data_IF_349014657932
#
_entry.id   IF_349014657932
#
_cell.length_a   1.000
_cell.length_b   1.000
_cell.length_c   1.000
_cell.angle_alpha   90.00
_cell.angle_beta   90.00
_cell.angle_gamma   90.00
#
_symmetry.space_group_name_H-M   'P 1'
#
loop_
_entity.id
_entity.type
_entity.pdbx_description
1 polymer ?
#
# COMPACT_ATOMS: atom_id res chain seq x y z
N UNK A 1 -20.70 -28.11 -4.08
CA UNK A 1 -20.29 -26.74 -4.35
C UNK A 1 -19.06 -26.16 -5.22
N UNK A 2 -19.29 -25.59 -6.03
CA UNK A 2 -18.23 -25.27 -7.20
C UNK A 2 -17.50 -23.43 -6.55
N UNK A 3 -16.40 -23.94 -6.89
CA UNK A 3 -15.69 -22.77 -6.47
C UNK A 3 -14.54 -22.47 -7.61
N UNK A 4 -14.54 -21.33 -7.60
CA UNK A 4 -13.80 -20.19 -8.35
C UNK A 4 -12.59 -19.34 -8.53
N UNK A 5 -11.28 -19.55 -8.39
CA UNK A 5 -10.20 -18.26 -7.97
C UNK A 5 -10.06 -17.87 -9.35
N UNK A 6 -9.87 -16.57 -9.35
CA UNK A 6 -9.81 -15.81 -10.74
C UNK A 6 -8.60 -15.31 -10.84
N UNK A 7 -7.53 -15.06 -10.10
CA UNK A 7 -6.30 -14.95 -9.86
C UNK A 7 -5.26 -15.38 -9.39
N UNK A 8 -5.44 -16.91 -8.95
CA UNK A 8 -4.43 -17.52 -8.20
C UNK A 8 -2.92 -16.88 -8.19
N UNK A 9 -2.08 -17.00 -8.99
CA UNK A 9 -0.60 -16.33 -9.31
C UNK A 9 -0.57 -15.12 -8.89
N UNK A 10 -1.46 -14.50 -8.42
CA UNK A 10 -1.43 -13.14 -7.34
C UNK A 10 -1.22 -13.96 -5.81
N UNK A 11 -1.90 -14.49 -5.43
CA UNK A 11 -1.47 -15.31 -4.30
C UNK A 11 -1.15 -16.46 -4.04
N UNK A 12 -0.76 -17.08 -4.87
CA UNK A 12 0.17 -18.92 -4.66
C UNK A 12 0.72 -18.48 -6.44
N UNK A 13 1.89 -18.54 -5.85
CA UNK A 13 2.88 -18.30 -7.42
C UNK A 13 3.65 -19.46 -6.87
N UNK A 14 3.06 -20.75 -6.84
CA UNK A 14 3.51 -22.42 -6.81
C UNK A 14 4.01 -22.62 -5.53
N UNK A 15 4.02 -22.22 -4.21
CA UNK A 15 4.49 -22.16 -3.17
C UNK A 15 3.32 -22.72 -2.08
N UNK A 16 2.09 -22.60 -2.18
CA UNK A 16 1.15 -23.08 -1.14
C UNK A 16 0.20 -23.98 -2.27
N UNK A 17 -0.53 -24.87 -1.46
CA UNK A 17 -1.23 -26.23 -2.18
C UNK A 17 -2.66 -25.56 -2.13
N UNK A 18 -3.20 -25.70 -3.32
CA UNK A 18 -5.10 -25.29 -3.49
C UNK A 18 -5.81 -26.89 -2.57
N UNK A 19 -5.20 -27.62 -2.55
CA UNK A 19 -5.39 -29.25 -1.96
C UNK A 19 -6.79 -28.54 -0.71
N UNK A 20 -6.45 -28.15 0.12
CA UNK A 20 -7.28 -28.27 1.11
C UNK A 20 -8.94 -27.00 0.39
N UNK A 21 -8.58 -26.47 -0.28
CA UNK A 21 -9.65 -25.32 -1.07
C UNK A 21 -10.15 -26.50 -1.97
N UNK A 22 -9.74 -27.95 -2.78
CA UNK A 22 -10.15 -28.46 -3.42
C UNK A 22 -11.23 -29.36 -2.52
N UNK A 23 -11.07 -29.85 -1.22
CA UNK A 23 -12.02 -30.83 -0.46
C UNK A 23 -13.46 -30.13 -0.23
N UNK A 24 -13.32 -29.11 -0.05
CA UNK A 24 -14.29 -28.22 -0.06
C UNK A 24 -15.52 -28.05 -1.34
N UNK A 25 -14.49 -28.59 -2.67
CA UNK A 25 -15.79 -28.80 -3.43
C UNK A 25 -14.90 -28.41 -4.69
N UNK A 26 -15.89 -28.57 -5.96
CA UNK A 26 -14.85 -28.39 -7.43
C UNK A 26 -13.80 -27.01 -7.34
N UNK A 27 -13.04 -27.59 -7.36
CA UNK A 27 -12.36 -26.02 -7.87
C UNK A 27 -11.44 -25.84 -9.06
N UNK A 28 -11.86 -24.58 -9.44
CA UNK A 28 -11.35 -24.18 -11.13
C UNK A 28 -10.76 -22.48 -10.40
N UNK A 29 -9.17 -23.14 -10.65
CA UNK A 29 -7.82 -21.48 -10.66
C UNK A 29 -7.83 -21.12 -11.75
N UNK A 30 -8.05 -19.73 -12.03
CA UNK A 30 -7.22 -19.48 -13.05
C UNK A 30 -5.93 -18.44 -11.97
N UNK A 31 -5.18 -18.61 -12.89
CA UNK A 31 -3.95 -17.92 -12.74
C UNK A 31 -3.64 -16.40 -13.13
N UNK A 32 -4.68 -16.17 -13.70
CA UNK A 32 -5.24 -14.62 -14.35
C UNK A 32 -5.98 -14.24 -14.97
N UNK A 33 -6.84 -13.61 -14.66
CA UNK A 33 -8.29 -13.00 -15.18
C UNK A 33 -7.56 -11.38 -15.39
N UNK A 34 -8.58 -10.67 -15.57
CA UNK A 34 -8.22 -9.41 -15.72
C UNK A 34 -8.51 -8.04 -14.33
N UNK A 35 -7.52 -7.51 -14.39
CA UNK A 35 -7.27 -6.69 -13.29
C UNK A 35 -8.50 -4.71 -13.75
N UNK A 36 -9.14 -4.91 -14.66
CA UNK A 36 -10.35 -3.90 -14.98
C UNK A 36 -11.82 -5.02 -15.20
N UNK A 37 -12.73 -4.26 -14.99
CA UNK A 37 -13.89 -4.65 -15.02
C UNK A 37 -14.34 -5.15 -16.76
N UNK A 38 -14.28 -6.67 -16.57
CA UNK A 38 -14.80 -6.99 -17.87
C UNK A 38 -15.11 -8.69 -18.60
N UNK A 39 -15.84 -8.70 -19.54
CA UNK A 39 -16.90 -9.68 -19.47
C UNK A 39 -16.51 -11.16 -19.06
N UNK A 40 -14.89 -11.38 -19.11
CA UNK A 40 -14.11 -12.83 -18.97
C UNK A 40 -14.62 -12.79 -17.47
N UNK A 41 -14.36 -11.70 -16.98
CA UNK A 41 -14.86 -12.33 -15.67
C UNK A 41 -16.14 -12.86 -15.02
N UNK A 42 -17.28 -12.71 -15.36
CA UNK A 42 -18.36 -13.38 -15.38
C UNK A 42 -18.19 -14.60 -15.86
N UNK A 43 -17.71 -14.69 -17.29
CA UNK A 43 -17.59 -15.93 -17.84
C UNK A 43 -16.93 -17.11 -17.29
N UNK A 44 -15.88 -16.54 -16.15
CA UNK A 44 -15.21 -17.61 -15.55
C UNK A 44 -15.81 -18.12 -14.93
N UNK A 45 -16.09 -17.08 -13.87
CA UNK A 45 -17.19 -17.19 -12.59
C UNK A 45 -18.23 -18.41 -13.07
N UNK A 46 -18.76 -18.28 -14.01
CA UNK A 46 -19.87 -19.43 -14.46
C UNK A 46 -20.54 -19.49 -13.64
N UNK A 47 -21.01 -20.73 -12.90
CA UNK A 47 -21.97 -21.44 -12.24
C UNK A 47 -21.34 -21.33 -11.13
N UNK A 48 -20.21 -20.63 -10.32
CA UNK A 48 -19.65 -20.91 -9.17
C UNK A 48 -20.46 -20.11 -8.67
N UNK A 49 -20.80 -21.18 -6.84
CA UNK A 49 -20.93 -20.49 -5.60
C UNK A 49 -19.74 -19.81 -4.95
N UNK A 50 -18.93 -19.92 -5.16
CA UNK A 50 -17.97 -19.38 -4.10
C UNK A 50 -16.92 -18.26 -5.09
N UNK A 51 -16.75 -17.30 -5.09
CA UNK A 51 -15.81 -16.69 -5.62
C UNK A 51 -14.31 -15.93 -5.14
N UNK A 52 -13.64 -16.33 -5.63
CA UNK A 52 -12.23 -16.21 -4.66
C UNK A 52 -11.38 -15.32 -5.52
N UNK A 53 -11.14 -13.82 -5.09
CA UNK A 53 -10.20 -13.05 -5.97
C UNK A 53 -9.03 -12.44 -5.01
N UNK A 54 -8.13 -12.04 -5.81
CA UNK A 54 -7.47 -10.94 -4.67
C UNK A 54 -7.41 -9.39 -5.76
N UNK A 55 -7.13 -9.31 -7.00
CA UNK A 55 -7.25 -8.12 -7.71
C UNK A 55 -7.95 -8.01 -8.89
N UNK A 56 -8.27 -9.17 -8.79
CA UNK A 56 -9.49 -9.53 -10.46
C UNK A 56 -10.91 -8.44 -9.46
N UNK A 57 -11.38 -7.82 -10.64
CA UNK A 57 -12.48 -7.07 -10.25
C UNK A 57 -14.18 -7.83 -10.26
N UNK A 58 -14.86 -7.83 -9.15
CA UNK A 58 -16.10 -8.43 -8.99
C UNK A 58 -17.19 -6.69 -8.96
N UNK A 59 -17.78 -6.34 -9.96
CA UNK A 59 -18.51 -5.48 -10.04
C UNK A 59 -19.88 -5.63 -9.94
N UNK A 60 -20.84 -5.35 -10.44
CA UNK A 60 -22.13 -4.74 -9.43
C UNK A 60 -22.59 -5.52 -11.19
N UNK A 61 -22.46 -5.37 -12.12
CA UNK A 61 -22.30 -6.42 -13.46
C UNK A 61 -22.42 -7.89 -13.20
N UNK A 62 -20.67 -7.87 -13.10
CA UNK A 62 -20.79 -9.62 -12.51
C UNK A 62 -21.79 -10.43 -11.51
N UNK A 63 -21.42 -9.27 -10.60
CA UNK A 63 -22.65 -10.20 -9.72
C UNK A 63 -24.03 -10.11 -10.38
N UNK A 64 -24.88 -9.36 -10.60
CA UNK A 64 -25.72 -9.44 -11.67
C UNK A 64 -25.74 -10.56 -12.46
N UNK A 65 -24.49 -10.72 -13.34
CA UNK A 65 -24.68 -11.87 -14.17
C UNK A 65 -24.29 -13.13 -13.62
N UNK A 66 -23.68 -13.35 -12.87
CA UNK A 66 -23.39 -14.38 -11.98
C UNK A 66 -24.50 -14.83 -10.61
N UNK A 67 -25.76 -14.96 -11.29
CA UNK A 67 -26.81 -15.45 -9.67
C UNK A 67 -26.50 -16.28 -9.35
N UNK A 68 -26.06 -17.45 -9.76
CA UNK A 68 -25.26 -18.44 -8.24
C UNK A 68 -24.59 -18.13 -6.96
N UNK A 69 -23.72 -16.94 -6.91
CA UNK A 69 -22.81 -16.88 -5.99
C UNK A 69 -23.48 -16.62 -4.85
N UNK A 70 -22.71 -16.97 -3.73
CA UNK A 70 -23.03 -17.33 -2.37
C UNK A 70 -21.94 -16.48 -1.19
N UNK A 71 -21.10 -16.80 -1.85
CA UNK A 71 -19.61 -15.88 -0.88
C UNK A 71 -18.77 -15.58 -2.63
N UNK A 72 -18.41 -14.37 -1.81
CA UNK A 72 -17.23 -13.67 -2.45
C UNK A 72 -16.10 -13.86 -1.46
N UNK A 73 -14.83 -14.15 -1.35
CA UNK A 73 -13.71 -14.26 -0.73
C UNK A 73 -12.55 -13.37 -1.01
N UNK A 74 -12.29 -12.42 -0.48
CA UNK A 74 -11.19 -11.20 -1.17
C UNK A 74 -9.71 -11.87 -0.42
N UNK A 75 -8.65 -12.39 -1.04
CA UNK A 75 -7.24 -12.74 -0.30
C UNK A 75 -6.90 -12.10 0.07
N UNK A 76 -6.97 -10.38 0.20
CA UNK A 76 -6.56 -9.59 0.93
C UNK A 76 -6.94 -8.86 1.75
N UNK A 77 -6.44 -7.83 2.68
CA UNK A 77 -6.57 -6.80 3.62
C UNK A 77 -7.80 -6.02 2.59
N UNK A 78 -7.63 -5.15 1.86
CA UNK A 78 -8.29 -3.90 1.17
C UNK A 78 -9.54 -4.81 -0.29
N UNK A 79 -10.84 -4.69 0.13
CA UNK A 79 -11.58 -5.38 -0.80
C UNK A 79 -12.70 -4.45 -1.68
N UNK A 80 -12.05 -3.63 -2.32
CA UNK A 80 -12.08 -2.60 -3.02
C UNK A 80 -12.69 -3.05 -4.57
N UNK A 81 -12.16 -4.05 -4.30
CA UNK A 81 -12.26 -4.88 -5.79
C UNK A 81 -13.45 -4.94 -6.07
N UNK A 82 -14.41 -5.36 -5.51
CA UNK A 82 -15.84 -6.15 -5.19
C UNK A 82 -16.43 -4.54 -4.68
N UNK A 83 -17.84 -4.61 -5.30
CA UNK A 83 -18.82 -3.95 -4.94
C UNK A 83 -19.91 -4.26 -3.92
N UNK A 84 -18.93 -4.26 -2.67
CA UNK A 84 -19.52 -5.00 -1.38
C UNK A 84 -21.33 -4.68 -1.29
N UNK A 85 -21.07 -3.38 -1.57
CA UNK A 85 -22.56 -2.71 -0.81
C UNK A 85 -23.62 -3.31 -1.67
N UNK A 86 -23.22 -3.65 -3.13
CA UNK A 86 -24.40 -4.40 -3.71
C UNK A 86 -24.83 -5.92 -3.53
N UNK A 87 -23.24 -6.61 -3.12
CA UNK A 87 -23.44 -8.08 -2.92
C UNK A 87 -24.04 -8.02 -1.79
N UNK A 88 -24.02 -7.05 -0.70
CA UNK A 88 -24.55 -7.21 0.68
C UNK A 88 -26.16 -6.87 0.26
N UNK A 89 -26.71 -5.95 -0.67
CA UNK A 89 -28.01 -5.76 -0.89
C UNK A 89 -28.63 -7.20 -1.98
N UNK A 90 -27.74 -8.28 -2.00
CA UNK A 90 -28.14 -9.30 -3.04
C UNK A 90 -27.84 -10.62 -1.90
N UNK A 91 -28.02 -9.94 -0.57
CA UNK A 91 -27.69 -10.79 0.34
C UNK A 91 -26.32 -11.99 0.33
N UNK A 92 -25.16 -11.04 -0.37
CA UNK A 92 -23.83 -12.19 -0.80
C UNK A 92 -22.77 -11.50 0.58
N UNK A 93 -22.53 -12.33 1.33
CA UNK A 93 -21.42 -12.19 1.94
C UNK A 93 -19.93 -11.63 1.25
N UNK A 94 -19.57 -10.77 1.69
CA UNK A 94 -18.38 -10.62 1.06
C UNK A 94 -16.77 -10.83 2.54
N UNK A 95 -16.11 -11.82 2.54
CA UNK A 95 -14.95 -11.33 3.16
C UNK A 95 -13.66 -11.21 2.55
N UNK A 96 -13.00 -10.87 3.95
CA UNK A 96 -11.37 -10.57 3.31
C UNK A 96 -10.39 -11.19 4.44
N UNK A 97 -9.46 -11.37 4.33
CA UNK A 97 -8.11 -11.24 5.21
C UNK A 97 -7.69 -10.32 5.62
N UNK A 98 -7.89 -10.08 6.66
CA UNK A 98 -7.46 -8.78 7.66
C UNK A 98 -6.22 -8.63 8.42
N UNK A 99 -5.44 -7.92 8.82
CA UNK A 99 -4.25 -7.88 9.62
C UNK A 99 -2.89 -8.81 9.09
N UNK A 100 -2.74 -9.50 8.23
CA UNK A 100 -1.90 -10.72 8.11
C UNK A 100 -0.74 -9.77 7.41
N UNK A 101 -0.91 -8.56 6.58
CA UNK A 101 0.21 -7.81 6.34
C UNK A 101 0.68 -6.59 6.91
N UNK A 102 0.23 -6.18 8.48
CA UNK A 102 0.44 -5.26 8.96
C UNK A 102 1.95 -4.81 9.18
N UNK A 103 2.27 -5.89 9.72
CA UNK A 103 4.19 -6.01 10.24
C UNK A 103 5.18 -5.59 8.87
N UNK A 104 4.55 -6.65 8.15
CA UNK A 104 5.37 -6.41 6.41
C UNK A 104 4.94 -5.41 5.84
N UNK A 105 3.70 -4.59 5.72
CA UNK A 105 3.62 -3.60 5.13
C UNK A 105 4.48 -2.31 5.71
N UNK A 106 4.02 -2.50 7.32
CA UNK A 106 5.21 -1.48 8.21
C UNK A 106 6.61 -1.27 8.05
N UNK A 107 7.35 -2.65 8.26
CA UNK A 107 8.43 -2.86 7.72
C UNK A 107 9.25 -2.06 6.19
N UNK A 108 7.76 -2.44 5.31
CA UNK A 108 8.90 -1.93 3.91
C UNK A 108 8.46 -0.65 3.85
N UNK A 109 7.38 0.19 4.35
CA UNK A 109 7.71 1.42 4.31
C UNK A 109 8.89 2.17 4.68
N UNK A 110 9.37 1.65 5.72
CA UNK A 110 10.39 2.11 6.69
C UNK A 110 12.39 1.95 5.44
N UNK A 111 11.56 0.52 5.14
CA UNK A 111 12.71 -0.03 3.96
C UNK A 111 12.82 0.54 3.17
N UNK A 112 11.75 1.29 2.20
CA UNK A 112 11.85 2.38 1.05
C UNK A 112 12.20 3.72 1.62
N UNK A 113 11.96 4.42 2.95
CA UNK A 113 12.51 4.94 3.25
C UNK A 113 14.02 4.97 3.38
N UNK A 114 14.79 4.42 4.22
CA UNK A 114 16.11 3.86 4.28
C UNK A 114 16.78 3.59 3.36
N UNK A 115 16.74 3.45 1.91
CA UNK A 115 16.78 3.11 1.23
C UNK A 115 16.85 4.74 0.28
N UNK A 116 15.57 5.32 0.21
CA UNK A 116 15.72 6.90 -0.36
C UNK A 116 17.20 7.56 0.92
N UNK A 117 17.11 7.18 2.28
CA UNK A 117 17.89 8.18 3.15
C UNK A 117 19.45 7.64 2.75
N UNK A 118 19.96 6.20 2.01
CA UNK A 118 20.97 6.09 2.47
C UNK A 118 21.77 5.43 0.51
N UNK A 119 20.64 4.93 -0.12
CA UNK A 119 21.34 5.05 -1.22
C UNK A 119 22.01 3.17 -1.48
N UNK A 120 21.21 2.86 -0.56
CA UNK A 120 21.74 1.06 -0.04
C UNK A 120 21.94 0.11 -1.35
N UNK A 121 21.28 0.13 -2.41
CA UNK A 121 21.05 -0.15 -3.69
C UNK A 121 22.17 0.05 -4.61
N UNK A 122 21.98 1.22 -4.93
CA UNK A 122 23.08 2.35 -5.56
C UNK A 122 24.46 2.05 -5.17
N UNK A 123 25.03 2.44 -3.46
CA UNK A 123 26.34 1.69 -3.29
C UNK A 123 26.83 0.28 -3.89
N UNK A 124 25.81 -0.64 -3.28
CA UNK A 124 26.20 -2.20 -4.01
C UNK A 124 26.39 -2.40 -4.78
N UNK A 125 25.55 -1.75 -5.76
CA UNK A 125 26.07 -2.01 -7.47
C UNK A 125 26.97 -1.05 -7.86
N UNK A 126 27.58 -0.08 -6.84
CA UNK A 126 29.00 0.30 -7.15
C UNK A 126 29.68 -0.09 -6.80
N UNK A 127 29.75 -0.75 -5.83
CA UNK A 127 31.06 -1.79 -5.02
C UNK A 127 31.10 -2.52 -5.96
N UNK A 128 29.97 -3.33 -6.43
CA UNK A 128 30.28 -4.67 -7.53
C UNK A 128 30.82 -4.57 -8.58
N UNK A 129 30.26 -3.28 -9.21
CA UNK A 129 31.25 -2.39 -10.32
C UNK A 129 32.65 -1.78 -9.90
N UNK A 130 33.14 -2.18 -8.97
CA UNK A 130 34.81 -2.46 -8.27
C UNK A 130 35.01 -1.03 -7.77
N UNK A 131 34.03 -0.19 -7.80
CA UNK A 131 34.31 1.55 -7.60
C UNK A 131 34.99 1.49 -6.16
N UNK A 132 34.61 0.86 -5.40
CA UNK A 132 35.74 0.90 -4.24
C UNK A 132 36.85 0.37 -4.30
N UNK A 133 36.74 -0.93 -4.89
CA UNK A 133 38.34 -1.62 -5.21
C UNK A 133 39.57 -0.43 -5.78
N UNK A 134 38.98 0.22 -6.60
CA UNK A 134 39.50 1.31 -7.38
C UNK A 134 39.77 2.90 -6.82
N UNK A 135 38.55 2.90 -5.49
CA UNK A 135 38.54 3.97 -5.26
C UNK A 135 39.94 4.76 -4.14
N UNK A 136 40.82 5.63 -4.50
CA UNK A 136 42.10 6.55 -4.10
C UNK A 136 41.66 6.59 -2.57
N UNK A 137 40.42 6.51 -1.63
CA UNK A 137 39.95 7.28 -0.56
C UNK A 137 39.69 5.78 0.15
N UNK A 138 39.59 5.42 1.63
CA UNK A 138 39.04 4.64 2.13
C UNK A 138 37.77 4.35 1.92
N UNK A 139 36.77 5.77 1.26
CA UNK A 139 35.49 5.45 1.48
C UNK A 139 35.22 6.47 0.62
N UNK A 140 33.50 6.61 -0.20
CA UNK A 140 33.30 7.22 -1.10
C UNK A 140 31.55 7.77 -0.93
N UNK A 141 31.28 8.66 -1.16
CA UNK A 141 29.90 8.75 -1.33
C UNK A 141 29.67 9.79 -2.84
N UNK A 142 27.67 9.45 -3.65
CA UNK A 142 27.73 10.17 -4.61
C UNK A 142 26.60 10.61 -3.91
N UNK A 143 25.94 10.86 -3.29
CA UNK A 143 24.90 11.51 -2.78
C UNK A 143 25.10 11.58 -1.00
N UNK A 144 24.48 13.34 -0.86
CA UNK A 144 23.84 13.15 0.49
C UNK A 144 23.19 11.79 1.48
N UNK A 145 23.96 11.63 2.27
CA UNK A 145 23.12 10.59 3.28
C UNK A 145 22.01 11.86 4.36
N UNK A 146 20.91 11.28 4.27
CA UNK A 146 20.03 11.71 5.34
C UNK A 146 19.96 11.03 6.82
N UNK A 147 20.02 11.64 7.60
CA UNK A 147 20.00 11.32 9.15
C UNK A 147 18.59 11.07 9.66
N UNK A 148 17.78 10.68 9.84
CA UNK A 148 16.59 10.27 10.70
C UNK A 148 16.02 11.00 11.73
N UNK A 149 16.97 10.80 12.80
CA UNK A 149 16.97 11.25 14.48
C UNK A 149 16.86 12.49 14.21
N UNK A 150 15.78 13.13 14.96
CA UNK A 150 15.01 14.37 15.29
C UNK A 150 14.33 15.06 14.29
N UNK A 151 14.08 14.25 13.19
CA UNK A 151 13.22 14.50 12.24
C UNK A 151 11.83 13.91 12.22
N UNK A 152 10.89 14.79 11.81
CA UNK A 152 9.29 14.40 11.77
C UNK A 152 8.97 13.41 10.91
N UNK A 153 8.24 12.37 11.10
CA UNK A 153 7.51 11.64 10.49
C UNK A 153 5.91 12.17 10.60
N UNK A 154 5.10 11.94 9.74
CA UNK A 154 3.85 12.44 9.48
C UNK A 154 3.33 11.05 8.99
N UNK A 155 2.17 10.87 9.72
CA UNK A 155 1.54 9.58 8.80
C UNK A 155 0.14 10.19 8.57
N UNK A 156 -0.32 9.99 7.34
CA UNK A 156 -1.70 10.35 6.99
C UNK A 156 -2.41 8.76 7.29
N UNK A 157 -2.73 8.49 7.95
CA UNK A 157 -3.64 7.39 8.60
C UNK A 157 -2.88 6.98 10.19
N UNK A 158 -3.43 6.62 10.81
CA UNK A 158 -2.81 5.58 11.88
C UNK A 158 -3.50 4.70 12.70
N UNK A 159 -3.75 3.61 11.74
CA UNK A 159 -4.38 2.32 11.75
C UNK A 159 -2.92 1.28 12.26
N UNK A 160 -3.99 0.40 12.21
CA UNK A 160 -2.84 -1.12 12.81
C UNK A 160 -1.56 -1.09 11.93
N UNK A 161 -1.24 -0.43 10.68
CA UNK A 161 0.00 -0.72 9.68
C UNK A 161 0.42 1.02 10.47
N UNK A 162 -0.26 1.71 10.32
CA UNK A 162 0.42 3.34 10.73
C UNK A 162 1.06 2.98 12.37
N UNK A 163 0.38 2.80 13.35
CA UNK A 163 1.15 2.17 14.43
C UNK A 163 2.45 1.57 14.30
N UNK A 164 2.55 0.55 13.70
CA UNK A 164 3.47 -0.26 13.77
C UNK A 164 4.90 0.60 13.05
N UNK A 165 4.53 1.48 11.99
CA UNK A 165 5.31 2.19 11.49
C UNK A 165 5.86 3.29 12.32
N UNK A 166 5.06 3.88 13.19
CA UNK A 166 5.38 5.25 14.22
C UNK A 166 6.26 4.13 15.17
N UNK A 167 5.95 2.58 15.70
CA UNK A 167 7.12 1.91 16.39
C UNK A 167 8.14 2.04 16.14
N UNK A 168 8.39 1.78 14.65
CA UNK A 168 9.76 1.52 14.06
C UNK A 168 10.44 3.33 13.84
N UNK A 169 9.80 4.21 13.38
CA UNK A 169 9.86 5.72 13.02
C UNK A 169 10.26 6.26 14.41
N UNK A 170 9.61 5.48 15.37
CA UNK A 170 10.12 6.26 17.01
C UNK A 170 11.49 5.31 17.36
N UNK A 171 11.63 3.90 17.38
CA UNK A 171 13.16 3.58 17.27
C UNK A 171 14.17 3.76 16.40
N UNK A 172 13.64 4.67 15.15
CA UNK A 172 14.95 5.55 14.71
C UNK A 172 15.27 7.28 15.39
N UNK A 173 14.97 7.28 16.06
CA UNK A 173 14.57 8.46 16.67
C UNK A 173 13.69 9.84 16.04
N UNK A 174 12.76 9.44 15.33
CA UNK A 174 11.63 10.32 14.67
C UNK A 174 10.69 10.82 16.07
N UNK A 175 10.60 11.90 15.58
CA UNK A 175 8.99 12.39 16.35
C UNK A 175 7.73 12.25 15.35
N UNK A 176 6.65 11.69 15.77
CA UNK A 176 5.84 11.13 14.49
C UNK A 176 4.44 11.84 15.37
N UNK A 177 4.06 12.35 14.24
CA UNK A 177 2.63 12.80 14.34
C UNK A 177 2.15 12.20 12.91
N UNK A 178 0.00 12.25 13.34
CA UNK A 178 -0.72 11.72 12.12
C UNK A 178 -1.76 12.74 12.27
N UNK A 179 -2.55 12.34 11.05
CA UNK A 179 -3.61 13.15 10.88
C UNK A 179 -4.69 11.45 10.58
N UNK A 180 -5.19 11.54 11.55
CA UNK A 180 -6.68 10.07 11.42
C UNK A 180 -8.04 10.41 11.87
N UNK A 181 -8.90 10.20 11.45
CA UNK A 181 -10.38 10.42 11.71
C UNK A 181 -11.06 10.03 12.96
N UNK A 182 -9.84 8.96 13.83
CA UNK A 182 -9.87 8.28 14.96
C UNK A 182 -8.27 8.26 15.45
N UNK A 183 -8.67 8.48 16.99
CA UNK A 183 -7.77 8.62 17.99
C UNK A 183 -7.83 7.03 18.40
N UNK A 184 -6.52 6.64 18.65
CA UNK A 184 -6.52 5.36 19.46
C UNK A 184 -5.59 5.16 20.64
N UNK A 185 -5.87 4.41 21.75
CA UNK A 185 -4.92 4.49 23.05
C UNK A 185 -3.73 3.97 22.71
N UNK A 186 -3.70 3.33 21.78
CA UNK A 186 -2.48 2.39 20.90
C UNK A 186 -1.36 3.51 20.83
N UNK A 187 -2.00 4.22 20.17
CA UNK A 187 -1.18 5.62 19.02
C UNK A 187 -0.69 6.05 20.24
N UNK A 188 -1.59 6.65 21.62
CA UNK A 188 -1.38 7.78 22.58
C UNK A 188 -0.10 6.88 22.77
N UNK A 189 -0.38 5.60 23.28
CA UNK A 189 0.82 5.26 24.48
C UNK A 189 2.17 5.17 23.83
N UNK A 190 1.72 5.41 22.35
CA UNK A 190 3.38 5.85 21.91
C UNK A 190 3.85 6.76 21.92
N UNK A 191 3.24 7.79 22.12
CA UNK A 191 3.19 8.80 21.79
C UNK A 191 2.73 9.62 20.66
N UNK A 192 2.06 9.02 19.85
CA UNK A 192 1.74 9.67 18.56
C UNK A 192 1.13 10.65 18.21
N UNK A 193 1.58 12.00 18.07
CA UNK A 193 0.59 13.10 18.62
C UNK A 193 -0.43 13.70 17.17
N UNK A 194 -1.59 13.62 17.28
CA UNK A 194 -2.77 13.78 16.42
C UNK A 194 -2.70 15.32 16.14
N UNK A 195 -2.47 15.75 15.02
CA UNK A 195 -2.66 16.99 14.47
C UNK A 195 -3.84 17.15 13.16
N UNK A 196 -4.14 18.69 12.62
CA UNK A 196 -4.61 18.27 11.62
C UNK A 196 -4.31 18.11 10.30
N UNK A 197 -4.93 18.03 9.50
CA UNK A 197 -4.18 18.28 8.31
C UNK A 197 -3.09 18.74 7.64
N UNK A 198 -3.56 20.10 7.81
CA UNK A 198 -2.31 20.96 7.46
C UNK A 198 -1.01 21.28 8.33
N UNK A 199 -0.79 21.07 9.70
CA UNK A 199 0.30 20.64 10.41
C UNK A 199 0.67 19.66 10.02
N UNK A 200 -0.02 18.85 9.63
CA UNK A 200 0.69 17.26 9.07
C UNK A 200 1.30 17.62 7.64
N UNK A 201 1.05 18.34 6.94
CA UNK A 201 1.88 18.75 5.77
C UNK A 201 2.72 19.69 6.04
N UNK A 202 2.96 20.76 7.01
CA UNK A 202 3.45 21.65 7.21
C UNK A 202 4.69 21.24 8.70
N UNK A 203 4.49 20.14 8.94
CA UNK A 203 5.20 19.89 9.91
C UNK A 203 6.06 18.47 9.55
N UNK A 204 5.45 17.89 8.39
CA UNK A 204 6.89 16.24 7.95
C UNK A 204 7.71 16.82 7.58
N UNK A 205 8.98 15.85 7.49
CA UNK A 205 10.08 15.86 6.95
C UNK A 205 10.10 14.72 5.87
N UNK A 206 9.26 14.00 6.19
CA UNK A 206 8.49 12.15 5.88
C UNK A 206 7.47 12.42 5.93
N UNK A 207 6.67 12.32 4.72
CA UNK A 207 5.05 11.89 5.03
C UNK A 207 4.70 10.67 4.42
N UNK A 208 4.23 9.64 4.90
CA UNK A 208 3.76 8.22 4.79
C UNK A 208 2.18 8.04 4.93
N UNK A 209 1.94 7.54 3.56
CA UNK A 209 0.38 7.65 3.37
C UNK A 209 -0.06 5.54 3.37
N UNK A 210 -0.79 5.92 4.90
CA UNK A 210 -1.11 4.60 5.35
C UNK A 210 -2.34 4.64 5.89
N UNK A 211 -3.58 5.38 5.06
CA UNK A 211 -4.99 5.08 5.07
C UNK A 211 -5.89 4.38 3.83
N UNK A 212 -6.62 3.58 3.76
CA UNK A 212 -7.37 3.37 2.65
C UNK A 212 -7.95 4.27 2.15
N UNK A 213 -8.10 3.93 0.62
CA UNK A 213 -8.86 4.92 -0.51
C UNK A 213 -10.20 4.96 -0.19
N UNK A 214 -10.19 6.36 0.34
CA UNK A 214 -11.61 7.00 0.20
C UNK A 214 -12.22 7.77 -1.00
N UNK A 215 -13.27 8.65 -1.07
CA UNK A 215 -13.52 9.86 -2.06
C UNK A 215 -12.57 10.84 -1.63
N UNK A 216 -12.72 10.93 -0.26
CA UNK A 216 -12.19 12.11 0.01
C UNK A 216 -10.32 12.74 0.31
N UNK A 217 -9.56 11.23 0.11
CA UNK A 217 -8.01 11.38 -0.02
C UNK A 217 -7.76 10.58 -1.76
N UNK A 218 -8.30 10.61 -2.09
CA UNK A 218 -8.15 10.22 -3.74
C UNK A 218 -7.32 12.06 -4.39
N UNK A 219 -6.31 11.78 -4.71
CA UNK A 219 -5.56 12.60 -5.06
C UNK A 219 -5.06 13.49 -3.91
N UNK A 220 -5.20 13.22 -2.84
CA UNK A 220 -4.70 14.80 -1.69
C UNK A 220 -3.16 14.87 -1.70
N UNK A 221 -2.69 13.90 -2.41
CA UNK A 221 -1.24 14.60 -2.31
C UNK A 221 -1.22 14.74 -4.35
N UNK A 222 -1.52 16.85 -3.97
CA UNK A 222 -1.78 17.53 -5.51
C UNK A 222 -0.65 18.73 -4.85
N UNK A 223 -0.64 19.39 -6.09
CA UNK A 223 0.34 20.62 -6.34
C UNK A 223 -0.30 21.54 -4.84
N UNK A 224 -1.39 21.85 -4.80
CA UNK A 224 -2.01 22.98 -3.73
C UNK A 224 -1.43 21.85 -2.74
N UNK A 225 -1.43 21.19 -2.26
CA UNK A 225 -1.19 20.18 -0.69
C UNK A 225 0.17 20.11 -0.38
N UNK A 226 0.97 19.81 -1.76
CA UNK A 226 2.77 20.13 -1.90
C UNK A 226 2.94 21.51 -1.47
N UNK A 227 2.34 21.85 -1.91
CA UNK A 227 2.92 23.93 -1.88
C UNK A 227 2.95 24.33 -0.13
N UNK A 228 1.97 22.93 0.59
CA UNK A 228 1.90 23.47 2.41
C UNK A 228 3.15 22.63 2.79
N UNK A 229 4.25 21.93 2.51
CA UNK A 229 5.04 20.93 2.92
C UNK A 229 6.11 21.53 3.05
N UNK A 230 6.96 21.04 3.80
CA UNK A 230 8.28 21.57 3.49
C UNK A 230 9.13 21.08 2.65
N UNK A 231 9.98 22.02 2.21
CA UNK A 231 10.82 21.98 0.97
C UNK A 231 11.94 20.94 1.63
N UNK A 232 12.25 19.92 0.37
CA UNK A 232 13.02 18.65 0.57
C UNK A 232 12.02 17.08 1.58
N UNK A 233 10.48 17.60 1.70
CA UNK A 233 10.27 16.30 2.21
C UNK A 233 10.22 15.33 1.49
N UNK A 234 10.18 13.75 2.25
CA UNK A 234 9.88 12.63 1.34
C UNK A 234 8.40 11.93 1.70
N UNK A 235 8.10 11.73 0.38
CA UNK A 235 6.72 10.65 0.72
C UNK A 235 7.02 9.68 0.43
N UNK A 236 6.48 9.08 1.12
CA UNK A 236 6.55 7.27 1.35
C UNK A 236 5.21 6.96 1.13
N UNK A 237 4.52 5.64 0.21
CA UNK A 237 3.94 5.59 -0.15
C UNK A 237 3.08 4.18 -0.56
N UNK A 238 2.95 3.20 0.58
CA UNK A 238 2.72 1.74 0.41
C UNK A 238 1.03 1.11 0.32
N UNK A 239 0.32 2.39 0.07
CA UNK A 239 -1.20 2.29 0.63
C UNK A 239 -2.02 1.97 -0.63
N UNK A 240 -2.37 3.24 -0.86
CA UNK A 240 -3.02 3.47 -2.25
C UNK A 240 -2.52 4.47 -3.86
N UNK A 241 -2.63 4.11 -5.36
CA UNK A 241 -1.62 5.11 -5.96
C UNK A 241 -2.41 6.07 -6.21
N UNK A 242 -3.85 5.95 -6.35
CA UNK A 242 -4.67 6.99 -6.41
C UNK A 242 -5.00 8.00 -5.76
N UNK A 243 -3.87 8.02 -4.19
CA UNK A 243 -3.87 9.10 -3.29
C UNK A 243 -2.84 9.95 -3.97
N UNK A 244 -2.00 10.13 -4.95
CA UNK A 244 -1.11 10.90 -5.44
C UNK A 244 -1.78 11.33 -7.03
N UNK A 245 -1.85 12.92 -7.22
CA UNK A 245 -1.64 13.14 -8.82
C UNK A 245 -0.22 12.77 -9.12
N UNK A 246 -0.34 11.95 -9.99
CA UNK A 246 1.22 11.70 -10.41
C UNK A 246 2.35 12.69 -10.81
N UNK A 247 1.38 13.21 -12.23
CA UNK A 247 1.98 14.93 -12.12
C UNK A 247 2.37 15.77 -12.02
N UNK A 248 1.78 16.01 -10.96
CA UNK A 248 1.93 17.55 -9.45
C UNK A 248 2.97 17.07 -8.78
N UNK A 249 3.25 15.43 -8.35
CA UNK A 249 4.00 14.94 -7.88
C UNK A 249 5.41 14.93 -8.70
N UNK A 250 5.49 14.71 -9.24
CA UNK A 250 6.77 14.41 -10.67
C UNK A 250 7.24 15.72 -10.91
N UNK A 251 6.31 17.09 -10.89
CA UNK A 251 6.72 18.48 -11.07
C UNK A 251 7.41 18.96 -9.80
N UNK A 252 7.25 18.47 -8.76
CA UNK A 252 7.02 18.57 -7.14
C UNK A 252 8.76 17.50 -7.15
N UNK A 253 8.78 16.87 -7.74
CA UNK A 253 10.47 16.31 -7.69
C UNK A 253 11.24 16.77 -8.39
N UNK A 254 11.31 17.27 -9.83
CA UNK A 254 11.94 17.71 -10.59
C UNK A 254 12.19 19.65 -10.14
N UNK A 255 10.81 19.82 -9.57
CA UNK A 255 11.96 21.57 -8.65
C UNK A 255 12.73 21.25 -7.36
N UNK A 256 12.39 20.26 -6.78
CA UNK A 256 12.93 19.80 -5.46
C UNK A 256 12.42 20.40 -4.77
N UNK A 257 11.28 20.74 -4.96
CA UNK A 257 9.97 20.98 -3.44
C UNK A 257 9.84 19.33 -2.62
N UNK A 258 9.78 17.95 -3.29
CA UNK A 258 9.94 17.14 -2.85
C UNK A 258 11.10 16.52 -2.98
N UNK A 259 11.53 16.33 -2.33
CA UNK A 259 13.42 15.40 -2.27
C UNK A 259 13.62 14.08 -3.01
N UNK A 260 12.56 13.70 -2.42
CA UNK A 260 12.39 11.87 -3.00
C UNK A 260 10.92 11.51 -2.80
N UNK A 261 10.97 10.35 -3.66
CA UNK A 261 9.46 9.49 -3.25
C UNK A 261 9.48 7.98 -3.42
N UNK A 262 9.12 7.12 -2.05
CA UNK A 262 9.50 5.58 -1.99
C UNK A 262 7.75 5.34 -2.38
N UNK A 263 7.76 4.62 -3.75
CA UNK A 263 6.48 4.17 -4.12
C UNK A 263 6.33 2.81 -4.18
N UNK A 264 5.65 2.06 -3.07
CA UNK A 264 5.13 0.56 -3.12
C UNK A 264 3.90 0.39 -3.96
N UNK A 265 3.04 1.53 -4.90
CA UNK A 265 2.02 1.52 -5.82
C UNK A 265 1.94 2.92 -6.66
N UNK A 266 1.43 2.54 -7.69
CA UNK A 266 1.24 3.45 -8.33
C UNK A 266 0.05 3.84 -9.00
N UNK A 267 -0.85 4.93 -9.59
CA UNK A 267 -2.36 5.15 -10.25
C UNK A 267 -2.56 3.98 -11.55
#
# INVERSE_FOLDING_TARGET
MKIVVLDGYTENPGDISWEDLKKLGELTVYERTAYEDAPIIAERIGDAEIVVTNKTPVSRDTITRCGNIKLIAVLATGYNVVDYEFARQKGIPVVNVPVYGTRSVSQFAIALLLEVCHHIGYHSETVHNGKWANHQDWCYWDYPLIELAGKTYGLLGCGNIGIHTAEIAKALGMRVITYDGRQTDAALALGVEYVTLDELFAQSDVLGLQMPLFPFNTGIINRENIAKMKDGVIIINNSRGQMIIEQDLADALNSGKVAAAGLDVVS
#
